data_IF_583314154191
#
_entry.id   IF_583314154191
#
_cell.length_a   1.000
_cell.length_b   1.000
_cell.length_c   1.000
_cell.angle_alpha   90.00
_cell.angle_beta   90.00
_cell.angle_gamma   90.00
#
_symmetry.space_group_name_H-M   'P 1'
#
loop_
_entity.id
_entity.type
_entity.pdbx_description
1 polymer ?
#
# COMPACT_ATOMS: atom_id res chain seq x y z
N UNK A 1 -8.25 -0.37 10.68
CA UNK A 1 -7.10 -0.69 10.69
C UNK A 1 -6.65 -0.22 12.12
N UNK A 2 -6.48 -1.32 12.67
CA UNK A 2 -5.32 -1.17 14.03
C UNK A 2 -3.98 -1.08 13.58
N UNK A 3 -3.46 -0.05 14.86
CA UNK A 3 -2.16 0.48 14.68
C UNK A 3 -1.52 -0.68 14.59
N UNK A 4 -0.45 -0.63 13.64
CA UNK A 4 0.90 -1.73 13.10
C UNK A 4 1.69 -1.42 13.47
N UNK A 5 1.89 -0.47 15.08
CA UNK A 5 2.82 -0.18 15.71
C UNK A 5 3.21 -0.96 17.22
N UNK A 6 4.34 -1.13 17.73
CA UNK A 6 4.44 -1.26 19.32
C UNK A 6 3.93 -0.03 20.29
N UNK A 7 3.23 -0.16 21.20
CA UNK A 7 3.13 1.62 22.05
C UNK A 7 4.48 1.51 22.87
N UNK A 8 5.18 0.29 23.63
CA UNK A 8 5.60 -0.04 24.45
C UNK A 8 7.23 0.23 23.84
N UNK A 9 6.94 -0.05 22.70
CA UNK A 9 8.36 0.44 21.28
C UNK A 9 8.71 1.75 21.55
N UNK A 10 8.97 2.64 22.74
CA UNK A 10 9.35 4.50 22.59
C UNK A 10 10.40 4.28 21.23
N UNK A 11 11.30 3.89 21.16
CA UNK A 11 12.66 4.08 20.04
C UNK A 11 11.50 3.84 18.43
N UNK A 12 10.66 3.46 18.16
CA UNK A 12 9.88 3.96 17.39
C UNK A 12 9.00 4.69 16.75
N UNK A 13 8.22 5.58 17.71
CA UNK A 13 7.30 6.67 18.13
C UNK A 13 7.72 7.85 18.24
N UNK A 14 8.96 7.83 19.48
CA UNK A 14 9.22 9.14 20.38
C UNK A 14 10.70 9.29 19.79
N UNK A 15 10.32 10.81 19.48
CA UNK A 15 11.77 11.81 19.06
C UNK A 15 12.16 12.70 19.50
N UNK A 16 12.02 12.89 20.76
CA UNK A 16 12.56 13.44 21.50
C UNK A 16 12.60 15.41 21.47
N UNK A 17 13.14 15.93 21.82
CA UNK A 17 13.27 17.09 21.30
C UNK A 17 13.36 17.45 19.85
N UNK A 18 12.48 17.33 19.17
CA UNK A 18 11.89 17.66 17.59
C UNK A 18 11.22 18.58 17.71
N UNK A 19 11.57 19.80 16.47
CA UNK A 19 10.72 21.01 16.37
C UNK A 19 9.30 20.85 15.63
N UNK A 20 8.69 22.35 15.95
CA UNK A 20 7.30 21.97 15.09
C UNK A 20 7.45 21.64 13.62
N UNK A 21 8.61 22.04 12.98
CA UNK A 21 8.52 22.27 11.66
C UNK A 21 9.34 21.45 11.13
N UNK A 22 10.07 20.85 12.12
CA UNK A 22 10.28 19.42 11.26
C UNK A 22 9.30 18.23 11.42
N UNK A 23 8.68 18.43 12.11
CA UNK A 23 7.91 17.23 12.63
C UNK A 23 6.67 17.31 11.18
N UNK A 24 6.24 18.35 11.07
CA UNK A 24 6.11 18.66 9.81
C UNK A 24 6.28 18.62 8.29
N UNK A 25 7.73 18.58 8.12
CA UNK A 25 8.51 17.70 7.20
C UNK A 25 8.10 16.56 6.87
N UNK A 26 8.46 15.59 8.22
CA UNK A 26 8.27 14.50 8.12
C UNK A 26 7.24 13.56 7.66
N UNK A 27 6.04 14.69 8.53
CA UNK A 27 4.84 14.07 7.98
C UNK A 27 4.12 14.48 7.41
N UNK A 28 4.48 15.74 6.32
CA UNK A 28 3.92 16.26 5.46
C UNK A 28 4.34 15.38 4.21
N UNK A 29 2.66 14.83 3.07
CA UNK A 29 2.92 13.90 2.39
C UNK A 29 2.88 12.01 2.67
N UNK A 30 2.99 11.92 3.81
CA UNK A 30 2.63 10.49 4.80
C UNK A 30 1.24 10.31 4.32
N UNK A 31 1.03 8.39 4.95
CA UNK A 31 -0.71 7.97 4.86
C UNK A 31 -1.15 8.47 5.84
N UNK A 32 -2.46 8.91 6.04
CA UNK A 32 -3.58 9.55 6.69
C UNK A 32 -3.19 8.27 7.95
N UNK A 33 -3.01 9.07 9.16
CA UNK A 33 -2.46 8.45 10.56
C UNK A 33 -1.19 8.16 10.88
N UNK A 34 -0.67 8.37 9.89
CA UNK A 34 1.44 8.43 10.18
C UNK A 34 1.55 9.57 11.38
N UNK A 35 2.22 9.09 12.26
CA UNK A 35 2.15 9.64 13.59
C UNK A 35 3.42 9.68 14.47
N UNK A 36 4.32 10.84 14.64
CA UNK A 36 5.03 10.71 16.07
C UNK A 36 5.21 11.26 17.35
N UNK A 37 5.53 11.21 18.32
CA UNK A 37 5.42 11.70 20.05
C UNK A 37 6.69 12.54 19.94
N UNK A 38 7.04 13.94 20.32
CA UNK A 38 7.83 15.02 20.70
C UNK A 38 7.95 15.86 21.71
N UNK A 39 9.04 16.29 22.40
CA UNK A 39 8.82 17.02 23.15
C UNK A 39 8.17 18.49 23.15
N UNK A 40 7.33 19.21 24.28
CA UNK A 40 7.00 20.05 23.83
C UNK A 40 7.79 21.58 24.10
N UNK A 41 8.55 22.35 23.00
CA UNK A 41 8.83 23.37 22.77
C UNK A 41 8.17 24.47 23.71
N UNK A 42 7.23 24.66 23.83
CA UNK A 42 6.68 25.68 24.58
C UNK A 42 6.15 25.31 26.01
N UNK A 43 6.35 24.46 26.34
CA UNK A 43 6.07 23.63 28.00
C UNK A 43 6.89 22.60 28.48
N UNK A 44 7.86 23.37 29.47
CA UNK A 44 9.45 22.07 29.50
C UNK A 44 8.51 20.96 30.47
N UNK A 45 8.23 19.63 30.03
CA UNK A 45 7.72 18.47 30.54
C UNK A 45 6.69 18.05 29.80
N UNK A 46 5.85 18.75 28.87
CA UNK A 46 4.86 18.22 27.98
C UNK A 46 4.86 17.47 26.57
N UNK A 47 4.24 16.99 26.74
CA UNK A 47 4.69 16.04 24.97
C UNK A 47 3.86 16.74 23.73
N UNK A 48 3.85 16.71 22.91
CA UNK A 48 3.43 16.64 21.79
C UNK A 48 2.91 15.56 20.58
N UNK A 49 1.89 15.35 20.30
CA UNK A 49 1.49 13.94 19.20
C UNK A 49 1.41 15.10 17.91
N UNK A 50 2.17 14.68 17.10
CA UNK A 50 1.77 15.26 15.97
C UNK A 50 1.61 14.00 15.11
N UNK A 51 0.57 14.34 13.95
CA UNK A 51 -0.45 13.29 13.19
C UNK A 51 -0.61 13.82 11.78
N UNK A 52 -0.30 12.95 10.96
CA UNK A 52 -0.42 13.28 9.73
C UNK A 52 -2.14 12.76 9.01
N UNK A 53 -2.88 14.09 8.71
CA UNK A 53 -4.57 14.23 8.88
C UNK A 53 -4.81 14.95 7.76
N UNK A 54 -5.91 14.47 6.52
CA UNK A 54 -6.27 15.64 5.82
C UNK A 54 -5.44 16.18 4.64
N UNK A 55 -4.10 15.67 4.48
CA UNK A 55 -3.36 16.56 4.01
C UNK A 55 -2.97 17.23 4.35
N UNK A 56 -2.72 17.62 5.97
CA UNK A 56 -1.86 18.38 6.63
C UNK A 56 -1.55 17.55 7.70
N UNK A 57 -0.57 18.45 8.95
CA UNK A 57 0.01 17.85 10.19
C UNK A 57 -0.75 18.50 11.17
N UNK A 58 -1.44 18.18 11.59
CA UNK A 58 -2.46 17.75 13.40
C UNK A 58 -1.43 17.72 14.51
N UNK A 59 -1.41 19.14 15.30
CA UNK A 59 -0.39 18.27 16.60
C UNK A 59 -1.69 19.19 17.73
N UNK A 60 -1.03 17.82 18.70
CA UNK A 60 -1.65 17.64 19.71
C UNK A 60 -1.03 17.68 21.05
N UNK A 61 -1.70 18.61 21.87
CA UNK A 61 -0.37 18.97 23.47
C UNK A 61 -1.32 17.63 24.08
N UNK A 62 -0.16 17.18 24.52
CA UNK A 62 -0.04 15.88 25.88
C UNK A 62 0.50 16.77 27.00
N UNK A 63 -0.66 16.96 28.09
CA UNK A 63 -0.50 17.60 29.31
C UNK A 63 0.45 16.35 30.25
N UNK A 64 1.49 16.91 31.07
CA UNK A 64 2.28 16.45 32.55
C UNK A 64 2.02 17.16 33.66
N UNK A 65 1.00 16.47 34.42
CA UNK A 65 0.93 16.61 35.40
C UNK A 65 1.51 15.89 36.20
N UNK A 66 2.60 16.60 36.69
CA UNK A 66 3.63 15.96 37.50
C UNK A 66 3.16 16.20 39.16
N UNK A 67 3.84 15.16 40.40
CA UNK A 67 3.35 15.29 41.41
C UNK A 67 3.19 16.86 42.11
N UNK A 68 2.34 17.19 42.72
CA UNK A 68 1.86 18.37 43.65
C UNK A 68 2.84 17.93 44.47
N UNK A 69 3.99 19.02 45.31
CA UNK A 69 4.68 19.27 46.25
C UNK A 69 4.43 18.97 47.06
N UNK A 70 4.76 17.93 48.42
CA UNK A 70 3.91 17.66 50.03
C UNK A 70 3.63 18.90 50.45
N UNK A 71 2.16 18.82 50.51
CA UNK A 71 2.03 20.31 51.93
C UNK A 71 2.43 19.22 53.14
N UNK A 72 3.13 20.44 53.76
CA UNK A 72 4.22 20.08 55.71
C UNK A 72 2.93 18.69 55.92
N UNK A 73 3.90 17.68 56.87
CA UNK A 73 2.74 16.66 57.23
C UNK A 73 1.91 17.34 58.66
N UNK A 74 0.68 17.54 58.29
CA UNK A 74 -0.01 16.82 60.02
C UNK A 74 0.41 15.40 60.55
N UNK A 75 0.11 15.13 61.78
CA UNK A 75 0.72 13.89 62.36
C UNK A 75 0.20 12.77 62.06
N UNK A 76 -0.66 12.25 61.22
CA UNK A 76 -1.78 11.12 61.71
C UNK A 76 -1.98 10.39 60.08
N UNK A 77 -0.97 10.34 59.19
CA UNK A 77 -1.39 9.83 58.36
C UNK A 77 0.06 8.59 58.02
N UNK A 78 -0.37 7.74 57.24
CA UNK A 78 0.78 6.91 56.71
C UNK A 78 1.23 7.61 55.15
N UNK A 79 2.62 6.93 54.79
CA UNK A 79 4.05 8.07 54.06
C UNK A 79 2.53 7.45 52.18
N UNK A 80 2.44 9.62 52.03
CA UNK A 80 1.68 9.44 51.13
C UNK A 80 2.96 8.76 49.72
N UNK A 81 2.10 7.74 49.00
CA UNK A 81 2.32 7.17 47.97
C UNK A 81 2.31 8.03 47.06
N UNK A 82 3.55 8.31 46.11
CA UNK A 82 3.86 8.85 45.06
C UNK A 82 2.65 9.08 44.06
N UNK A 83 1.77 10.36 43.54
CA UNK A 83 1.08 9.79 42.87
C UNK A 83 0.82 9.51 41.57
N UNK A 84 0.84 8.60 40.90
CA UNK A 84 1.55 8.79 39.31
C UNK A 84 1.46 9.60 38.68
N UNK A 85 2.29 10.43 37.79
CA UNK A 85 2.42 11.11 36.43
C UNK A 85 0.98 10.83 35.61
N UNK A 86 -0.12 11.87 35.81
CA UNK A 86 -1.23 11.72 34.91
C UNK A 86 -0.76 12.66 33.72
N UNK A 87 -0.99 11.99 32.36
CA UNK A 87 -1.04 12.56 31.22
C UNK A 87 -2.41 12.82 30.82
N UNK A 88 -2.51 14.26 30.02
CA UNK A 88 -4.01 14.62 29.34
C UNK A 88 -3.72 14.94 27.87
N UNK A 89 -4.65 14.76 27.46
CA UNK A 89 -4.78 14.86 25.51
C UNK A 89 -5.99 15.27 25.65
N UNK A 90 -6.71 16.74 24.99
CA UNK A 90 -7.95 16.90 25.01
C UNK A 90 -8.76 16.44 26.75
N UNK A 91 -9.80 15.92 26.36
CA UNK A 91 -10.69 15.58 27.71
C UNK A 91 -10.45 14.55 28.68
N UNK A 92 -9.43 13.69 27.79
CA UNK A 92 -8.93 12.00 28.35
C UNK A 92 -7.47 12.29 28.75
N UNK A 93 -7.48 11.22 29.99
CA UNK A 93 -6.67 11.20 30.95
C UNK A 93 -5.90 10.01 30.99
N UNK A 94 -4.67 9.51 30.60
CA UNK A 94 -4.09 8.61 30.78
C UNK A 94 -2.51 8.61 31.87
N UNK A 95 -2.38 7.46 32.02
CA UNK A 95 -1.52 6.30 33.21
C UNK A 95 -0.09 7.22 32.80
N UNK A 96 0.42 7.08 31.08
CA UNK A 96 1.22 6.30 30.56
C UNK A 96 1.09 6.99 29.08
N UNK A 97 2.31 7.22 28.42
CA UNK A 97 2.55 7.73 26.71
C UNK A 97 1.85 6.15 25.97
N UNK A 98 2.18 4.87 26.55
CA UNK A 98 1.75 3.94 25.58
C UNK A 98 0.28 3.75 25.48
N UNK A 99 -0.51 3.80 26.71
CA UNK A 99 -1.30 3.54 27.54
C UNK A 99 -2.52 4.53 26.18
N UNK A 100 -1.99 5.94 26.18
CA UNK A 100 -2.64 6.94 25.21
C UNK A 100 -2.17 6.34 24.09
N UNK A 101 -1.42 6.41 23.45
CA UNK A 101 -1.36 5.72 22.18
C UNK A 101 -1.96 4.68 21.79
N UNK A 102 -1.85 2.81 22.57
CA UNK A 102 -2.65 2.10 22.60
C UNK A 102 -4.64 2.24 22.14
N UNK A 103 -4.86 3.33 23.47
CA UNK A 103 -6.46 4.27 23.21
C UNK A 103 -6.47 4.84 21.96
N UNK A 104 -5.67 5.30 21.58
CA UNK A 104 -5.49 6.28 20.35
C UNK A 104 -5.44 5.12 18.57
N UNK A 105 -4.84 4.31 19.02
CA UNK A 105 -5.00 3.41 17.90
C UNK A 105 -6.22 3.01 17.08
N UNK A 106 -7.44 3.40 18.11
CA UNK A 106 -8.57 2.22 17.48
C UNK A 106 -9.67 4.01 18.09
N UNK A 107 -9.14 4.40 19.12
CA UNK A 107 -10.22 5.72 19.16
C UNK A 107 -9.48 6.84 18.50
N UNK A 108 -10.47 7.91 17.96
CA UNK A 108 -10.32 8.86 16.90
C UNK A 108 -9.58 9.87 17.19
N UNK A 109 -8.71 11.12 17.02
CA UNK A 109 -8.10 12.42 17.73
C UNK A 109 -9.49 13.19 17.01
N UNK A 110 -9.13 14.00 15.92
CA UNK A 110 -10.24 14.68 15.05
C UNK A 110 -10.80 13.74 14.16
N UNK A 111 -9.62 13.50 12.80
CA UNK A 111 -10.14 12.95 11.60
C UNK A 111 -9.73 11.12 11.22
N UNK A 112 -8.97 11.62 12.24
CA UNK A 112 -7.85 9.84 11.96
C UNK A 112 -7.50 8.75 13.14
N UNK A 113 -7.48 7.85 13.54
CA UNK A 113 -6.94 7.00 14.70
C UNK A 113 -5.36 6.94 14.25
N UNK A 114 -4.55 6.28 15.31
CA UNK A 114 -2.83 6.07 15.04
C UNK A 114 -3.05 4.79 14.03
N UNK A 115 -1.69 4.78 13.46
CA UNK A 115 -2.25 3.63 12.33
C UNK A 115 -0.16 3.25 12.32
N UNK A 116 0.66 4.59 12.13
CA UNK A 116 1.75 3.86 12.40
C UNK A 116 2.93 5.01 12.95
N UNK A 117 4.02 4.65 13.33
CA UNK A 117 4.70 5.84 13.69
C UNK A 117 5.46 6.76 12.15
N UNK A 118 5.48 7.54 12.45
CA UNK A 118 6.81 7.96 11.26
C UNK A 118 8.38 7.24 11.04
N UNK A 119 8.25 6.82 10.10
CA UNK A 119 9.93 6.28 9.63
C UNK A 119 10.74 7.35 9.89
N UNK A 120 11.71 6.60 10.77
CA UNK A 120 13.01 7.67 10.45
C UNK A 120 13.89 7.79 9.50
N UNK A 121 13.70 6.98 8.71
CA UNK A 121 14.64 6.63 7.15
C UNK A 121 14.81 7.69 6.47
N UNK A 122 14.14 9.26 6.34
CA UNK A 122 14.47 9.97 5.27
C UNK A 122 15.00 11.54 5.75
N UNK A 123 15.94 11.82 6.51
CA UNK A 123 16.64 12.88 6.58
C UNK A 123 18.30 12.33 7.19
N UNK A 124 19.01 11.76 6.49
CA UNK A 124 20.31 12.71 6.35
C UNK A 124 21.28 11.55 7.54
N UNK A 125 21.04 10.58 6.88
CA UNK A 125 22.28 9.19 7.51
C UNK A 125 21.86 7.89 6.74
N UNK A 126 22.31 7.45 6.49
CA UNK A 126 21.91 5.83 5.93
C UNK A 126 22.39 4.78 7.12
N UNK A 127 21.22 4.63 7.98
CA UNK A 127 21.30 3.12 8.39
C UNK A 127 19.66 2.41 8.03
N UNK A 128 19.62 1.90 7.38
CA UNK A 128 18.30 1.41 7.25
C UNK A 128 18.43 -0.24 8.22
N UNK A 129 17.44 -0.59 9.55
CA UNK A 129 17.40 -1.51 9.59
C UNK A 129 16.68 -2.61 9.05
N UNK A 130 17.37 -3.03 7.75
CA UNK A 130 17.35 -4.01 6.93
C UNK A 130 17.79 -5.14 7.85
N UNK A 131 16.76 -6.34 8.22
CA UNK A 131 17.84 -7.66 8.35
C UNK A 131 19.27 -7.14 7.95
N UNK A 132 20.11 -7.13 8.30
CA UNK A 132 21.89 -7.03 8.13
C UNK A 132 21.79 -7.59 6.96
N UNK A 133 21.46 -6.84 5.86
CA UNK A 133 21.62 -6.81 4.33
C UNK A 133 23.08 -7.00 4.04
N UNK A 134 24.11 -7.65 4.56
CA UNK A 134 25.26 -7.97 4.05
C UNK A 134 25.67 -7.08 2.53
N UNK A 135 26.52 -6.35 3.21
CA UNK A 135 27.24 -5.32 1.93
C UNK A 135 28.21 -6.38 1.84
N UNK A 136 28.26 -6.56 -0.21
CA UNK A 136 29.23 -6.72 -0.58
C UNK A 136 29.84 -6.04 -1.46
N UNK A 137 30.85 -6.69 -1.89
CA UNK A 137 31.98 -5.87 -2.74
C UNK A 137 32.82 -6.29 -3.72
N UNK A 138 32.93 -6.44 -4.77
CA UNK A 138 33.97 -7.10 -5.45
C UNK A 138 35.07 -6.84 -6.26
N UNK A 139 36.06 -7.20 -5.97
CA UNK A 139 37.35 -6.80 -6.25
C UNK A 139 37.74 -6.23 -7.64
N UNK A 140 37.96 -5.51 -8.10
CA UNK A 140 38.76 -4.84 -9.06
C UNK A 140 40.30 -5.60 -9.29
N UNK A 141 41.37 -4.96 -8.14
CA UNK A 141 42.02 -5.72 -8.31
C UNK A 141 42.94 -6.85 -7.39
N UNK A 142 44.53 -7.03 -7.88
CA UNK A 142 44.55 -8.18 -7.13
C UNK A 142 45.11 -7.70 -6.02
N UNK A 143 44.91 -7.99 -4.33
CA UNK A 143 45.50 -7.58 -2.83
C UNK A 143 46.22 -8.21 -2.67
N UNK A 144 47.34 -8.31 -2.04
CA UNK A 144 48.70 -9.36 -1.63
C UNK A 144 47.98 -9.05 0.08
N UNK A 145 48.42 -8.03 0.48
CA UNK A 145 48.28 -7.41 2.15
C UNK A 145 49.32 -6.99 2.25
N UNK A 146 49.94 -6.18 2.67
CA UNK A 146 51.32 -5.43 3.56
C UNK A 146 51.47 -5.84 4.72
N UNK A 147 50.65 -5.94 5.48
CA UNK A 147 50.39 -5.99 7.15
C UNK A 147 49.33 -7.52 7.40
N UNK A 148 49.63 -7.61 8.86
CA UNK A 148 48.89 -8.78 9.35
C UNK A 148 47.44 -8.96 9.32
N UNK A 149 47.01 -7.57 9.15
CA UNK A 149 45.44 -6.88 9.64
C UNK A 149 44.54 -6.94 8.18
N UNK A 150 45.42 -6.96 7.02
CA UNK A 150 45.19 -7.24 6.16
C UNK A 150 44.30 -8.43 5.52
N UNK A 151 43.56 -8.59 4.84
CA UNK A 151 42.62 -9.49 3.87
C UNK A 151 42.98 -9.37 2.23
N UNK A 152 44.02 -10.61 2.04
CA UNK A 152 44.55 -10.31 0.78
C UNK A 152 43.18 -11.01 -0.46
N UNK A 153 42.90 -10.85 -1.31
CA UNK A 153 42.12 -11.12 -2.24
C UNK A 153 42.45 -10.61 -3.56
N UNK A 154 41.87 -11.40 -4.88
CA UNK A 154 42.13 -11.46 -6.14
C UNK A 154 41.39 -10.75 -7.00
N UNK A 155 41.02 -9.71 -8.22
CA UNK A 155 40.77 -9.76 -8.78
C UNK A 155 39.39 -10.53 -9.38
N UNK A 156 37.93 -9.75 -8.68
CA UNK A 156 37.11 -10.55 -9.46
C UNK A 156 36.47 -11.52 -7.88
N UNK A 157 37.01 -11.18 -7.03
CA UNK A 157 36.32 -12.01 -5.53
C UNK A 157 35.39 -11.21 -4.80
N UNK A 158 34.46 -11.92 -4.34
CA UNK A 158 33.52 -10.90 -4.02
C UNK A 158 33.08 -11.43 -2.20
N UNK A 159 33.43 -10.18 -1.82
CA UNK A 159 33.82 -10.02 -0.43
C UNK A 159 32.72 -9.27 0.58
N UNK A 160 32.17 -9.95 2.05
CA UNK A 160 31.23 -9.25 2.78
C UNK A 160 32.08 -8.10 3.39
N UNK A 161 31.61 -7.34 3.34
CA UNK A 161 32.12 -5.86 4.22
C UNK A 161 31.12 -6.22 5.56
N UNK A 162 31.74 -6.34 6.57
CA UNK A 162 31.66 -6.53 8.46
C UNK A 162 31.17 -4.70 8.68
N UNK A 163 32.22 -3.85 8.68
CA UNK A 163 32.56 -2.63 9.29
C UNK A 163 33.38 -1.69 8.45
N UNK A 164 33.07 -0.48 8.29
CA UNK A 164 33.74 0.95 8.00
C UNK A 164 34.35 1.99 8.85
N UNK A 165 35.38 0.96 9.77
CA UNK A 165 36.51 1.97 10.42
C UNK A 165 36.66 3.16 9.63
N UNK A 166 37.38 3.02 8.46
CA UNK A 166 37.73 4.44 8.02
C UNK A 166 36.95 4.23 6.50
N UNK A 167 37.29 5.12 5.71
CA UNK A 167 36.77 5.87 4.33
C UNK A 167 37.81 5.10 3.29
N UNK A 168 38.70 4.78 3.61
CA UNK A 168 39.24 4.25 2.59
C UNK A 168 39.94 2.92 3.07
N UNK A 169 39.89 2.26 4.46
CA UNK A 169 39.69 0.98 4.73
C UNK A 169 38.52 0.06 5.61
N UNK A 170 37.82 -0.78 4.89
CA UNK A 170 37.03 -1.51 5.58
C UNK A 170 37.57 -2.99 5.98
N UNK A 171 36.84 -3.50 6.69
CA UNK A 171 36.58 -4.51 7.20
C UNK A 171 35.79 -5.60 6.32
N UNK A 172 36.62 -6.33 5.75
CA UNK A 172 35.57 -7.74 4.91
C UNK A 172 35.82 -8.93 5.40
N UNK A 173 34.83 -9.94 4.87
CA UNK A 173 34.96 -11.43 5.35
C UNK A 173 35.26 -12.21 3.85
N UNK A 174 36.53 -13.13 3.27
CA UNK A 174 36.23 -13.36 2.41
C UNK A 174 35.13 -14.78 1.99
N UNK A 175 35.16 -15.63 0.99
CA UNK A 175 34.19 -16.69 1.06
C UNK A 175 34.90 -18.15 2.33
N UNK A 176 36.06 -18.55 2.61
CA UNK A 176 36.63 -18.64 3.50
C UNK A 176 36.60 -18.45 4.93
N UNK A 177 35.74 -17.42 4.99
CA UNK A 177 35.52 -16.82 6.72
C UNK A 177 36.99 -16.44 7.39
N UNK A 178 38.13 -15.37 6.49
CA UNK A 178 38.84 -14.86 7.00
C UNK A 178 38.61 -14.09 6.88
N UNK A 179 39.18 -12.67 7.82
CA UNK A 179 38.85 -11.53 7.93
C UNK A 179 39.98 -10.40 7.88
N UNK A 180 39.68 -9.45 7.16
CA UNK A 180 40.70 -8.26 7.45
C UNK A 180 40.77 -6.93 6.71
N UNK A 181 41.41 -5.84 6.74
CA UNK A 181 41.35 -4.49 6.16
C UNK A 181 41.75 -5.01 4.43
N UNK A 182 40.64 -4.12 3.45
CA UNK A 182 40.95 -4.02 2.20
C UNK A 182 40.59 -2.83 2.19
N UNK A 183 41.35 -2.38 0.80
CA UNK A 183 41.49 -0.76 0.18
C UNK A 183 40.37 -0.99 -0.43
N UNK A 184 39.59 0.40 -0.10
CA UNK A 184 38.00 0.66 -0.87
C UNK A 184 38.80 0.97 -2.17
N UNK A 185 39.33 1.90 -2.87
CA UNK A 185 39.82 1.92 -4.38
C UNK A 185 39.83 0.51 -5.12
N UNK A 186 40.31 -0.59 -4.22
CA UNK A 186 40.44 -1.90 -4.94
C UNK A 186 38.74 -2.65 -5.60
N UNK A 187 37.95 -2.12 -4.86
CA UNK A 187 37.07 -2.86 -4.36
C UNK A 187 35.58 -2.00 -5.29
N UNK A 188 34.62 -2.51 -6.03
CA UNK A 188 33.34 -1.58 -6.01
C UNK A 188 32.07 -2.62 -5.91
N UNK A 189 31.35 -1.76 -5.12
CA UNK A 189 29.79 -1.97 -4.65
C UNK A 189 29.42 -3.32 -5.31
N UNK A 190 29.02 -4.51 -4.58
CA UNK A 190 28.44 -5.78 -5.33
C UNK A 190 26.98 -5.74 -4.78
N UNK A 191 25.61 -5.72 -5.54
CA UNK A 191 24.81 -6.37 -5.17
C UNK A 191 24.53 -7.77 -5.75
N UNK A 192 24.06 -8.78 -4.61
CA UNK A 192 23.92 -9.82 -4.97
C UNK A 192 21.82 -9.38 -5.32
N UNK A 193 21.55 -10.23 -6.74
CA UNK A 193 20.41 -10.04 -7.28
C UNK A 193 18.96 -10.35 -6.33
N UNK A 194 18.52 -9.56 -5.34
CA UNK A 194 17.48 -9.54 -4.31
C UNK A 194 16.65 -9.60 -5.60
N UNK A 195 15.62 -10.67 -5.52
CA UNK A 195 14.47 -11.15 -6.19
C UNK A 195 13.38 -9.88 -6.23
N UNK A 196 13.65 -8.87 -7.48
CA UNK A 196 12.90 -7.91 -7.25
C UNK A 196 11.31 -7.72 -6.45
N UNK A 197 10.41 -7.15 -6.47
CA UNK A 197 9.43 -6.97 -6.19
C UNK A 197 8.68 -7.21 -7.15
N UNK A 198 8.77 -7.14 -8.17
CA UNK A 198 8.52 -8.04 -9.53
C UNK A 198 8.31 -9.23 -9.99
N UNK A 199 8.98 -10.12 -9.32
CA UNK A 199 9.75 -11.59 -9.23
C UNK A 199 8.40 -12.31 -8.00
N UNK A 200 8.53 -11.43 -7.06
CA UNK A 200 7.70 -11.94 -5.73
C UNK A 200 6.85 -11.71 -6.08
N UNK A 201 5.89 -10.75 -6.48
CA UNK A 201 4.65 -10.87 -7.46
C UNK A 201 4.29 -11.94 -8.10
N UNK A 202 5.44 -12.32 -9.05
CA UNK A 202 5.00 -13.40 -9.81
C UNK A 202 4.57 -14.57 -9.40
N UNK A 203 6.12 -15.22 -8.04
CA UNK A 203 6.10 -16.11 -7.33
C UNK A 203 4.69 -16.41 -6.49
N UNK A 204 4.05 -15.36 -5.94
CA UNK A 204 2.71 -15.45 -5.57
C UNK A 204 1.76 -15.79 -6.63
N UNK A 205 1.46 -15.23 -7.79
CA UNK A 205 0.25 -15.65 -8.70
C UNK A 205 0.67 -17.07 -8.79
N UNK A 206 1.85 -17.92 -9.18
CA UNK A 206 2.21 -19.13 -9.38
C UNK A 206 1.63 -20.26 -8.53
N UNK A 207 1.87 -19.68 -7.13
CA UNK A 207 1.43 -20.33 -6.17
C UNK A 207 0.02 -20.31 -5.30
N UNK A 208 -0.59 -19.22 -5.85
CA UNK A 208 -2.14 -19.24 -5.77
C UNK A 208 -2.48 -20.01 -7.20
N UNK A 209 -2.53 -19.93 -8.45
CA UNK A 209 -2.21 -20.58 -9.70
C UNK A 209 -2.91 -22.35 -8.69
N UNK A 210 -1.95 -22.90 -7.85
CA UNK A 210 -1.43 -24.06 -7.35
C UNK A 210 -2.49 -24.46 -6.62
N UNK A 211 -3.05 -23.82 -6.09
CA UNK A 211 -3.97 -23.68 -4.68
C UNK A 211 -5.76 -23.46 -5.40
N UNK A 212 -5.52 -22.39 -6.58
CA UNK A 212 -7.17 -23.12 -7.29
C UNK A 212 -6.73 -24.14 -8.22
N UNK A 213 -5.88 -24.94 -8.60
CA UNK A 213 -5.83 -26.37 -8.98
C UNK A 213 -5.94 -27.37 -8.62
N UNK A 214 -6.48 -26.86 -7.18
CA UNK A 214 -7.03 -27.78 -6.37
C UNK A 214 -8.49 -28.36 -6.23
N UNK A 215 -9.20 -27.76 -6.89
CA UNK A 215 -10.60 -27.25 -7.52
C UNK A 215 -11.81 -28.01 -6.29
N UNK A 216 -10.63 -26.74 -5.06
CA UNK A 216 -11.73 -26.75 -3.71
C UNK A 216 -12.17 -25.66 -3.68
N UNK A 217 -13.32 -24.93 -3.27
CA UNK A 217 -13.62 -23.75 -2.50
C UNK A 217 -12.47 -23.06 -2.00
N UNK A 218 -12.25 -22.18 -2.80
CA UNK A 218 -10.94 -21.12 -1.51
C UNK A 218 -11.65 -20.39 -0.38
N UNK A 219 -11.01 -19.77 0.57
CA UNK A 219 -11.07 -19.24 1.70
C UNK A 219 -10.97 -17.62 1.40
N UNK A 220 -11.53 -16.58 1.96
CA UNK A 220 -11.95 -15.18 2.12
C UNK A 220 -10.31 -14.64 1.91
N UNK A 221 -9.64 -15.44 2.43
CA UNK A 221 -8.03 -15.01 2.50
C UNK A 221 -7.42 -15.37 1.67
N UNK A 222 -7.59 -16.56 1.29
CA UNK A 222 -7.12 -17.15 -0.46
C UNK A 222 -7.31 -16.59 -1.64
N UNK A 223 -8.57 -16.01 -1.58
CA UNK A 223 -9.25 -15.29 -2.39
C UNK A 223 -8.97 -13.74 -2.70
N UNK A 224 -8.93 -13.20 -1.52
CA UNK A 224 -8.16 -11.96 -1.29
C UNK A 224 -6.40 -11.78 -1.55
N UNK A 225 -5.68 -12.53 -1.35
CA UNK A 225 -4.54 -13.49 -1.94
C UNK A 225 -4.01 -13.37 -3.26
N UNK A 226 -5.34 -14.02 -4.31
CA UNK A 226 -5.26 -14.24 -5.63
C UNK A 226 -5.83 -12.98 -6.42
N UNK A 227 -6.86 -12.23 -5.73
CA UNK A 227 -6.74 -11.22 -6.34
C UNK A 227 -5.79 -9.96 -6.23
N UNK A 228 -5.26 -9.92 -5.17
CA UNK A 228 -4.00 -8.79 -5.07
C UNK A 228 -3.09 -8.94 -5.61
N UNK A 229 -2.89 -10.21 -5.83
CA UNK A 229 -1.54 -10.82 -6.97
C UNK A 229 -1.68 -10.18 -8.24
N UNK A 230 -3.04 -10.68 -8.75
CA UNK A 230 -3.43 -10.37 -10.35
C UNK A 230 -3.76 -9.36 -10.42
N UNK A 231 -4.31 -8.05 -9.54
CA UNK A 231 -4.46 -6.68 -9.75
C UNK A 231 -3.22 -5.98 -9.74
N UNK A 232 -2.14 -6.60 -8.56
CA UNK A 232 -0.66 -5.88 -8.97
C UNK A 232 -0.18 -5.92 -10.09
N UNK A 233 0.23 -7.23 -10.71
CA UNK A 233 0.81 -7.43 -12.03
C UNK A 233 0.18 -6.76 -13.26
N UNK A 234 -1.13 -7.06 -13.50
CA UNK A 234 -2.24 -5.90 -14.45
C UNK A 234 -2.20 -4.53 -13.93
N UNK A 235 -2.12 -4.12 -12.55
CA UNK A 235 -2.24 -2.64 -12.56
C UNK A 235 -1.21 -1.90 -13.05
N UNK A 236 0.47 -2.90 -12.63
CA UNK A 236 1.48 -2.42 -13.40
C UNK A 236 1.85 -1.92 -14.93
N UNK A 237 0.96 -3.24 -15.79
CA UNK A 237 1.22 -3.33 -16.72
C UNK A 237 0.28 -2.27 -17.29
N UNK A 238 -1.09 -2.25 -17.26
CA UNK A 238 -2.16 -1.07 -17.38
C UNK A 238 -1.84 0.22 -17.46
N UNK A 239 -1.13 0.77 -16.41
CA UNK A 239 -0.18 1.78 -16.12
C UNK A 239 0.70 2.27 -17.23
N UNK A 240 1.56 1.44 -17.87
CA UNK A 240 2.50 1.17 -18.83
C UNK A 240 2.36 1.79 -20.23
N UNK A 241 1.10 0.79 -20.41
CA UNK A 241 0.15 1.07 -21.23
C UNK A 241 -0.34 2.16 -21.59
N UNK A 242 -1.01 3.04 -20.44
CA UNK A 242 -1.80 3.80 -20.60
C UNK A 242 -0.55 5.27 -21.11
N UNK A 243 0.86 4.67 -20.24
CA UNK A 243 1.56 5.90 -20.50
C UNK A 243 1.92 5.98 -21.99
N UNK A 244 2.23 5.10 -22.36
CA UNK A 244 3.09 4.44 -24.32
C UNK A 244 1.89 5.20 -24.96
N UNK A 245 0.45 4.90 -24.89
CA UNK A 245 -0.73 5.30 -25.48
C UNK A 245 -0.50 6.42 -25.37
N UNK A 246 -0.48 7.75 -24.53
CA UNK A 246 -0.30 9.10 -24.39
C UNK A 246 0.77 9.43 -25.16
N UNK A 247 1.64 9.02 -25.18
CA UNK A 247 3.19 9.05 -25.75
C UNK A 247 2.74 9.25 -27.18
N UNK A 248 2.22 7.95 -27.56
CA UNK A 248 2.08 7.61 -29.36
C UNK A 248 1.12 8.56 -29.74
N UNK A 249 0.06 8.77 -28.88
CA UNK A 249 -0.82 9.85 -29.46
C UNK A 249 0.11 11.51 -29.16
N UNK A 250 0.99 11.62 -28.93
CA UNK A 250 1.52 13.03 -28.36
C UNK A 250 2.02 12.96 -30.28
N UNK A 251 3.21 12.05 -30.17
CA UNK A 251 4.14 11.71 -31.27
C UNK A 251 3.12 11.33 -32.40
N UNK A 252 2.17 11.45 -32.60
CA UNK A 252 1.10 11.55 -34.03
C UNK A 252 1.10 12.75 -34.47
N UNK A 253 1.02 13.25 -33.55
CA UNK A 253 0.54 15.40 -33.72
C UNK A 253 1.93 15.97 -34.12
N UNK A 254 3.21 14.94 -34.21
CA UNK A 254 4.80 15.48 -34.96
C UNK A 254 5.00 15.21 -35.77
N UNK A 255 4.17 14.28 -36.49
CA UNK A 255 5.05 13.34 -37.72
C UNK A 255 6.63 12.66 -37.95
N UNK A 256 6.22 12.53 -36.65
CA UNK A 256 7.78 11.41 -36.21
C UNK A 256 7.79 9.88 -36.86
N UNK A 257 7.87 9.58 -38.15
CA UNK A 257 7.37 8.53 -38.25
C UNK A 257 8.46 6.91 -37.92
N UNK A 258 9.60 7.53 -37.66
CA UNK A 258 10.43 5.94 -37.23
C UNK A 258 10.34 6.35 -35.55
N UNK A 259 10.55 7.46 -34.57
CA UNK A 259 9.77 7.10 -33.34
C UNK A 259 8.52 6.54 -33.04
N UNK A 260 7.56 6.87 -33.92
CA UNK A 260 6.35 5.94 -33.68
C UNK A 260 6.48 4.69 -34.30
N UNK A 261 7.52 4.17 -35.00
CA UNK A 261 7.65 2.65 -34.97
C UNK A 261 7.99 2.31 -33.76
N UNK A 262 8.89 2.40 -33.06
CA UNK A 262 9.22 2.35 -31.90
C UNK A 262 8.31 1.89 -30.87
N UNK A 263 7.63 3.20 -30.89
CA UNK A 263 6.55 3.43 -29.31
C UNK A 263 5.70 2.63 -30.14
N UNK A 264 4.63 2.23 -31.27
CA UNK A 264 4.28 0.91 -31.67
C UNK A 264 4.71 -0.49 -31.22
N UNK A 265 5.75 -0.57 -31.75
CA UNK A 265 6.15 -1.91 -31.26
C UNK A 265 6.47 -1.45 -29.78
N UNK A 266 6.65 -1.30 -28.78
CA UNK A 266 6.86 -1.05 -27.47
C UNK A 266 5.73 -1.46 -26.83
N UNK A 267 4.17 -0.35 -27.66
CA UNK A 267 2.79 -0.93 -27.06
C UNK A 267 2.52 -2.03 -27.17
N UNK A 268 2.18 -2.81 -28.51
CA UNK A 268 2.35 -3.90 -28.84
C UNK A 268 2.89 -5.15 -28.07
N UNK A 269 4.20 -5.18 -27.82
CA UNK A 269 4.72 -6.01 -26.54
C UNK A 269 4.16 -5.66 -25.25
N UNK A 270 3.65 -4.50 -24.93
CA UNK A 270 2.84 -4.44 -23.68
C UNK A 270 1.47 -5.50 -23.76
N UNK A 271 0.93 -4.74 -24.75
CA UNK A 271 -0.65 -5.00 -25.16
C UNK A 271 -0.61 -6.71 -25.41
N UNK A 272 0.35 -7.77 -25.67
CA UNK A 272 1.02 -8.88 -25.39
C UNK A 272 0.77 -9.65 -24.27
N UNK A 273 1.88 -8.68 -23.24
CA UNK A 273 1.69 -9.22 -22.00
C UNK A 273 0.74 -9.04 -21.13
N UNK A 274 -0.12 -7.73 -21.00
CA UNK A 274 -1.73 -7.79 -20.77
C UNK A 274 -2.42 -8.71 -20.91
N UNK A 275 -2.79 -9.08 -22.48
CA UNK A 275 -3.23 -10.38 -23.03
C UNK A 275 -3.30 -11.68 -22.21
N UNK A 276 -2.24 -11.77 -22.41
CA UNK A 276 -1.80 -13.14 -21.27
C UNK A 276 -1.58 -13.39 -19.74
N UNK A 277 -1.64 -11.89 -19.33
CA UNK A 277 -2.09 -11.72 -18.11
C UNK A 277 -3.81 -11.98 -18.00
N UNK A 278 -3.86 -11.64 -18.41
CA UNK A 278 -5.68 -11.29 -18.85
C UNK A 278 -6.09 -13.24 -18.45
N UNK A 279 -5.64 -14.02 -20.32
CA UNK A 279 -6.09 -15.01 -20.54
C UNK A 279 -5.74 -16.14 -19.66
N UNK A 280 -4.71 -15.72 -18.83
CA UNK A 280 -4.27 -17.03 -17.79
C UNK A 280 -5.22 -17.04 -16.55
N UNK A 281 -5.12 -15.41 -15.55
CA UNK A 281 -6.65 -15.75 -14.84
C UNK A 281 -7.61 -15.74 -15.26
N UNK A 282 -8.53 -15.74 -16.59
CA UNK A 282 -9.65 -16.04 -16.85
C UNK A 282 -9.66 -17.78 -17.35
N UNK A 283 -8.81 -18.26 -17.54
CA UNK A 283 -8.33 -19.52 -17.40
C UNK A 283 -8.50 -20.16 -15.74
N UNK A 284 -8.27 -19.61 -15.08
CA UNK A 284 -8.16 -20.45 -13.82
C UNK A 284 -9.50 -20.18 -13.34
N UNK A 285 -10.40 -19.06 -13.50
CA UNK A 285 -11.43 -18.88 -13.03
C UNK A 285 -12.87 -20.10 -13.72
N UNK A 286 -12.60 -20.09 -15.17
CA UNK A 286 -13.30 -21.01 -16.14
C UNK A 286 -12.82 -22.27 -15.64
N UNK A 287 -11.90 -22.74 -15.15
CA UNK A 287 -12.00 -23.85 -15.19
C UNK A 287 -12.02 -24.54 -13.56
N UNK A 288 -11.61 -23.98 -12.78
CA UNK A 288 -11.39 -23.97 -11.71
C UNK A 288 -11.83 -23.32 -10.50
N UNK A 289 -11.85 -22.20 -10.31
CA UNK A 289 -12.99 -21.31 -9.21
C UNK A 289 -14.22 -21.36 -9.74
N UNK A 290 -14.58 -21.00 -10.54
CA UNK A 290 -16.05 -20.47 -10.74
C UNK A 290 -16.50 -21.73 -10.61
N UNK A 291 -16.33 -23.23 -11.32
CA UNK A 291 -17.15 -24.24 -10.83
C UNK A 291 -16.85 -25.12 -9.57
N UNK A 292 -15.52 -24.78 -8.50
CA UNK A 292 -15.67 -25.04 -7.11
C UNK A 292 -16.61 -24.33 -6.67
N UNK A 293 -17.05 -22.81 -6.87
CA UNK A 293 -17.54 -22.03 -6.05
C UNK A 293 -19.10 -22.23 -5.79
N UNK A 294 -19.07 -22.20 -3.97
CA UNK A 294 -20.21 -22.85 -4.03
C UNK A 294 -21.38 -21.78 -3.04
N UNK A 295 -20.64 -20.49 -2.70
CA UNK A 295 -21.31 -19.54 -2.07
C UNK A 295 -21.57 -18.46 -2.95
N UNK A 296 -22.88 -17.76 -2.52
CA UNK A 296 -22.93 -16.53 -3.17
C UNK A 296 -21.92 -15.46 -3.40
N UNK A 297 -21.84 -15.39 -2.10
CA UNK A 297 -20.25 -14.93 -2.23
C UNK A 297 -18.67 -14.88 -2.88
N UNK A 298 -18.42 -15.75 -3.18
CA UNK A 298 -17.35 -16.57 -3.93
C UNK A 298 -17.39 -16.47 -5.65
N UNK A 299 -19.00 -16.58 -5.90
CA UNK A 299 -19.70 -16.76 -7.19
C UNK A 299 -19.50 -15.20 -7.43
N UNK A 300 -20.04 -14.50 -6.82
CA UNK A 300 -20.21 -12.82 -7.27
C UNK A 300 -18.98 -12.47 -7.61
N UNK A 301 -17.82 -12.64 -6.58
CA UNK A 301 -16.30 -11.99 -6.26
C UNK A 301 -15.58 -12.78 -7.86
N UNK A 302 -16.20 -13.89 -8.31
CA UNK A 302 -15.34 -14.37 -10.01
C UNK A 302 -15.85 -14.20 -10.75
N UNK A 303 -17.23 -14.22 -10.75
CA UNK A 303 -17.89 -13.43 -11.96
C UNK A 303 -17.32 -11.93 -12.16
N UNK A 304 -17.55 -10.91 -10.95
CA UNK A 304 -17.17 -9.70 -10.78
C UNK A 304 -15.53 -10.16 -11.59
N UNK A 305 -14.61 -10.29 -11.09
CA UNK A 305 -13.19 -10.88 -11.36
C UNK A 305 -13.33 -11.36 -12.99
N UNK A 306 -13.85 -11.93 -13.28
CA UNK A 306 -14.11 -12.22 -14.93
C UNK A 306 -14.23 -11.03 -15.88
N UNK A 307 -15.30 -10.12 -15.36
CA UNK A 307 -15.80 -9.17 -15.39
C UNK A 307 -15.08 -8.51 -15.93
N UNK A 308 -13.75 -7.78 -14.42
CA UNK A 308 -12.84 -7.02 -15.01
C UNK A 308 -12.01 -7.30 -15.76
N UNK A 309 -11.56 -8.49 -15.90
CA UNK A 309 -10.28 -8.90 -16.85
C UNK A 309 -10.79 -8.85 -18.71
N UNK A 310 -11.89 -9.22 -18.15
CA UNK A 310 -12.43 -9.23 -19.71
C UNK A 310 -12.66 -7.57 -20.31
N UNK A 311 -12.99 -6.70 -19.09
CA UNK A 311 -13.10 -5.52 -19.23
C UNK A 311 -11.78 -4.60 -19.91
N UNK A 312 -10.63 -5.12 -19.00
CA UNK A 312 -8.86 -5.20 -19.31
C UNK A 312 -8.74 -5.64 -20.71
N UNK A 313 -9.15 -6.53 -20.89
CA UNK A 313 -8.96 -6.81 -22.44
C UNK A 313 -9.93 -5.78 -23.41
N UNK A 314 -10.69 -5.18 -23.21
CA UNK A 314 -11.81 -4.21 -24.05
C UNK A 314 -11.20 -2.83 -24.31
N UNK A 315 -10.11 -2.69 -23.15
CA UNK A 315 -9.38 -1.79 -23.04
C UNK A 315 -8.53 -1.13 -24.57
N UNK A 316 -7.72 -2.05 -24.71
CA UNK A 316 -6.91 -1.96 -25.41
C UNK A 316 -6.91 -2.47 -27.08
N UNK A 317 -8.24 -3.75 -26.80
CA UNK A 317 -8.68 -4.19 -28.34
C UNK A 317 -9.34 -3.72 -29.29
N UNK A 318 -9.21 -3.60 -30.74
CA UNK A 318 -9.92 -3.41 -31.39
C UNK A 318 -10.82 -3.69 -32.49
N UNK A 319 -11.41 -3.32 -32.72
CA UNK A 319 -12.55 -4.19 -33.84
C UNK A 319 -12.94 -5.74 -33.19
N UNK A 320 -13.43 -6.37 -33.73
CA UNK A 320 -14.08 -7.49 -33.46
C UNK A 320 -13.55 -7.92 -32.06
N UNK A 321 -11.74 -7.84 -31.80
CA UNK A 321 -11.91 -8.19 -30.47
C UNK A 321 -12.24 -7.64 -29.34
N UNK A 322 -12.43 -6.19 -29.34
CA UNK A 322 -13.13 -5.55 -28.59
C UNK A 322 -14.53 -5.82 -28.16
N UNK A 323 -15.18 -5.91 -29.17
CA UNK A 323 -16.49 -6.15 -29.65
C UNK A 323 -16.49 -7.53 -28.36
N UNK A 324 -16.28 -8.86 -28.62
CA UNK A 324 -16.27 -10.07 -28.11
C UNK A 324 -15.59 -10.02 -26.66
N UNK A 325 -14.64 -9.02 -26.35
CA UNK A 325 -13.85 -8.83 -25.18
C UNK A 325 -15.20 -7.65 -24.06
N UNK A 326 -15.76 -6.82 -25.12
CA UNK A 326 -17.33 -6.39 -24.25
C UNK A 326 -18.24 -6.66 -23.83
N UNK A 327 -18.45 -7.94 -24.98
CA UNK A 327 -19.70 -9.15 -24.27
C UNK A 327 -19.15 -9.97 -23.88
N UNK A 328 -18.81 -10.52 -23.59
CA UNK A 328 -17.84 -11.62 -22.33
C UNK A 328 -17.74 -10.80 -21.05
N UNK A 329 -17.09 -9.64 -20.79
CA UNK A 329 -17.83 -8.52 -19.55
C UNK A 329 -18.53 -8.20 -18.99
N UNK A 330 -19.45 -8.04 -20.18
CA UNK A 330 -21.09 -7.38 -20.03
C UNK A 330 -21.95 -8.89 -19.67
N UNK A 331 -21.61 -9.93 -20.05
CA UNK A 331 -22.04 -11.35 -19.64
C UNK A 331 -21.66 -11.52 -17.87
N UNK A 332 -20.43 -11.41 -17.64
CA UNK A 332 -20.11 -11.73 -16.70
C UNK A 332 -20.68 -10.76 -15.32
N UNK A 333 -20.59 -10.01 -15.52
CA UNK A 333 -20.98 -8.80 -14.84
C UNK A 333 -22.28 -8.82 -14.52
N UNK A 334 -23.48 -9.36 -15.66
CA UNK A 334 -24.63 -9.42 -15.51
C UNK A 334 -24.79 -10.43 -14.52
N UNK A 335 -24.40 -11.73 -14.26
CA UNK A 335 -24.12 -12.95 -13.89
C UNK A 335 -23.79 -12.69 -12.61
N UNK A 336 -22.70 -12.16 -12.39
CA UNK A 336 -22.56 -11.42 -10.91
C UNK A 336 -23.36 -10.59 -10.29
N UNK A 337 -24.17 -9.83 -10.89
CA UNK A 337 -25.14 -8.81 -10.61
C UNK A 337 -26.64 -9.42 -10.14
N UNK A 338 -26.71 -10.77 -10.71
CA UNK A 338 -28.52 -11.19 -10.56
C UNK A 338 -28.04 -12.27 -9.39
N UNK A 339 -26.80 -12.69 -8.85
CA UNK A 339 -26.51 -13.32 -8.12
C UNK A 339 -26.40 -12.53 -6.59
N UNK A 340 -25.72 -11.47 -6.97
CA UNK A 340 -25.38 -10.07 -5.67
C UNK A 340 -26.79 -9.24 -5.29
N UNK A 341 -28.28 -9.42 -6.52
CA UNK A 341 -29.06 -9.03 -5.70
C UNK A 341 -29.89 -9.91 -5.00
N UNK A 342 -29.67 -11.43 -5.17
CA UNK A 342 -30.61 -12.17 -4.37
C UNK A 342 -29.57 -12.69 -2.60
N UNK A 343 -28.43 -12.58 -3.17
CA UNK A 343 -27.42 -13.39 -1.64
C UNK A 343 -26.72 -12.42 -1.30
N UNK A 344 -26.56 -11.22 -1.48
CA UNK A 344 -25.97 -10.26 -1.11
C UNK A 344 -26.63 -8.44 -0.65
N UNK A 345 -26.37 -8.11 0.43
CA UNK A 345 -26.86 -7.08 1.21
C UNK A 345 -26.49 -5.68 0.18
N UNK A 346 -27.19 -4.76 0.08
CA UNK A 346 -27.22 -4.11 -0.61
C UNK A 346 -25.92 -2.80 0.28
N UNK A 347 -25.12 -3.05 1.08
CA UNK A 347 -23.87 -2.92 1.73
C UNK A 347 -22.53 -3.68 1.63
N UNK A 348 -23.02 -4.62 1.24
CA UNK A 348 -22.11 -5.73 1.00
C UNK A 348 -20.68 -5.16 0.02
N UNK A 349 -19.64 -4.92 0.68
CA UNK A 349 -17.95 -5.07 -0.10
C UNK A 349 -18.19 -5.13 -1.36
N UNK A 350 -18.29 -6.58 -1.74
CA UNK A 350 -18.31 -7.30 -2.80
C UNK A 350 -19.33 -7.12 -3.96
N UNK A 351 -20.53 -6.31 -3.66
CA UNK A 351 -21.64 -6.06 -4.16
C UNK A 351 -21.47 -4.76 -4.81
N UNK A 352 -21.29 -3.50 -3.78
CA UNK A 352 -20.44 -2.19 -4.06
C UNK A 352 -19.42 -2.23 -4.77
N UNK A 353 -18.61 -2.95 -4.81
CA UNK A 353 -17.42 -3.28 -5.84
C UNK A 353 -17.35 -3.41 -6.92
N UNK A 354 -18.38 -4.85 -7.04
CA UNK A 354 -19.10 -4.83 -8.79
C UNK A 354 -19.67 -3.56 -9.27
N UNK A 355 -20.94 -3.37 -8.57
CA UNK A 355 -21.26 -1.98 -9.38
C UNK A 355 -20.66 -0.73 -9.23
N UNK A 356 -19.37 -0.38 -8.39
CA UNK A 356 -18.28 0.11 -9.15
C UNK A 356 -17.60 -0.05 -10.37
N UNK A 357 -17.52 -1.17 -10.42
CA UNK A 357 -16.20 -1.85 -11.48
C UNK A 357 -17.46 -1.65 -12.97
N UNK A 358 -18.58 -2.56 -12.38
CA UNK A 358 -19.30 -2.32 -13.71
C UNK A 358 -20.18 -0.88 -13.88
N UNK A 359 -20.20 0.03 -13.56
CA UNK A 359 -20.78 1.52 -13.93
C UNK A 359 -19.15 2.08 -14.63
N UNK A 360 -18.13 1.79 -14.25
CA UNK A 360 -16.99 2.10 -14.69
C UNK A 360 -16.81 1.80 -16.34
N UNK A 361 -17.32 0.18 -16.45
CA UNK A 361 -17.33 -0.42 -17.79
C UNK A 361 -18.52 -0.29 -18.67
N UNK A 362 -19.83 0.74 -18.10
CA UNK A 362 -20.59 0.99 -19.12
C UNK A 362 -20.02 2.68 -19.48
N UNK A 363 -19.42 2.95 -18.63
CA UNK A 363 -18.63 4.28 -18.85
C UNK A 363 -17.48 4.42 -20.06
N UNK A 364 -16.47 3.71 -19.52
CA UNK A 364 -15.18 3.34 -20.54
C UNK A 364 -15.37 2.87 -21.86
N UNK A 365 -16.05 1.26 -21.70
CA UNK A 365 -16.30 0.63 -22.85
C UNK A 365 -17.40 0.98 -24.00
N UNK A 366 -18.87 0.60 -23.01
CA UNK A 366 -19.81 1.13 -23.84
C UNK A 366 -20.15 2.62 -24.12
N UNK A 367 -19.30 3.27 -23.80
CA UNK A 367 -19.68 4.77 -24.06
C UNK A 367 -21.14 5.09 -23.73
N UNK A 368 -21.57 4.93 -22.47
CA UNK A 368 -22.82 4.97 -22.04
C UNK A 368 -22.95 5.77 -20.50
N UNK A 369 -22.78 6.68 -20.71
CA UNK A 369 -22.56 7.58 -19.25
C UNK A 369 -24.19 7.10 -18.40
N UNK A 370 -24.92 8.04 -19.14
CA UNK A 370 -26.33 7.76 -18.36
C UNK A 370 -26.38 6.53 -17.59
N UNK A 371 -26.32 5.03 -18.21
CA UNK A 371 -26.09 3.80 -17.60
C UNK A 371 -25.34 4.34 -16.61
N UNK A 372 -24.35 4.19 -16.77
CA UNK A 372 -22.96 4.16 -15.62
C UNK A 372 -23.21 5.14 -14.58
N UNK A 373 -23.90 6.02 -14.39
CA UNK A 373 -24.69 6.97 -13.62
C UNK A 373 -25.52 6.61 -13.21
N UNK A 374 -26.84 5.66 -13.38
CA UNK A 374 -27.78 5.66 -12.76
C UNK A 374 -27.32 4.20 -12.56
N UNK A 375 -26.51 3.04 -12.48
CA UNK A 375 -26.84 1.88 -11.90
C UNK A 375 -25.49 2.75 -10.38
N UNK A 376 -24.19 3.67 -10.73
CA UNK A 376 -23.54 3.82 -9.41
C UNK A 376 -24.18 4.64 -8.32
N UNK A 377 -25.41 5.58 -9.20
CA UNK A 377 -26.27 5.92 -7.94
C UNK A 377 -27.59 5.08 -7.44
N UNK A 378 -27.61 4.26 -8.05
CA UNK A 378 -28.66 3.54 -7.49
C UNK A 378 -28.20 2.55 -6.32
N UNK A 379 -26.81 1.91 -6.88
CA UNK A 379 -25.95 1.31 -5.94
C UNK A 379 -26.17 1.95 -4.62
N UNK A 380 -25.60 3.43 -4.69
CA UNK A 380 -25.65 3.83 -3.25
C UNK A 380 -26.22 4.06 -2.83
N UNK A 381 -27.57 4.69 -3.37
CA UNK A 381 -29.03 5.16 -2.79
C UNK A 381 -29.37 4.10 -1.70
N UNK A 382 -28.96 2.80 -2.36
CA UNK A 382 -30.02 1.62 -1.77
C UNK A 382 -28.65 1.18 -0.58
N UNK A 383 -27.10 1.35 -1.01
CA UNK A 383 -26.39 1.33 0.00
C UNK A 383 -26.40 2.55 1.54
N UNK A 384 -27.13 3.67 1.25
CA UNK A 384 -27.54 4.63 2.37
C UNK A 384 -28.74 4.13 3.08
N UNK A 385 -29.34 3.24 1.97
CA UNK A 385 -30.55 3.20 3.04
C UNK A 385 -30.61 2.28 4.24
N UNK A 386 -29.39 1.40 4.01
CA UNK A 386 -29.22 0.20 5.01
C UNK A 386 -28.09 0.67 5.27
N UNK A 387 -27.36 1.39 5.12
CA UNK A 387 -25.80 1.94 6.09
C UNK A 387 -26.01 1.63 7.63
N UNK A 388 -26.48 1.66 8.67
CA UNK A 388 -26.98 1.96 10.18
C UNK A 388 -27.66 1.03 10.46
N UNK A 389 -27.38 -0.07 9.64
CA UNK A 389 -27.25 -1.60 10.30
C UNK A 389 -25.92 -2.42 9.75
N UNK A 390 -25.26 -2.10 9.47
CA UNK A 390 -23.59 -2.31 9.74
C UNK A 390 -22.97 -2.11 10.49
N UNK A 391 -21.92 -3.48 11.30
CA UNK A 391 -20.72 -3.99 12.06
C UNK A 391 -20.06 -2.43 11.77
N UNK A 392 -18.98 -2.45 12.31
CA UNK A 392 -18.00 -1.78 12.68
C UNK A 392 -17.01 -2.08 11.42
N UNK A 393 -16.27 -3.24 11.37
CA UNK A 393 -15.99 -4.01 10.71
C UNK A 393 -16.33 -3.82 8.95
N UNK A 394 -17.36 -3.85 8.58
CA UNK A 394 -18.20 -3.85 7.29
C UNK A 394 -18.09 -2.58 6.96
N UNK A 395 -18.62 -1.12 7.87
CA UNK A 395 -18.94 0.07 7.76
C UNK A 395 -17.13 0.54 6.81
N UNK A 396 -16.37 0.14 7.41
CA UNK A 396 -15.14 1.12 6.65
C UNK A 396 -14.51 0.47 5.20
N UNK A 397 -14.99 -0.56 4.54
CA UNK A 397 -14.95 -1.58 3.24
C UNK A 397 -16.39 -0.45 2.68
N UNK A 398 -17.26 -0.46 3.40
CA UNK A 398 -18.29 -0.23 2.12
C UNK A 398 -17.95 1.21 2.21
N UNK A 399 -17.91 2.23 2.89
CA UNK A 399 -18.04 3.38 2.76
C UNK A 399 -17.23 3.83 1.98
N UNK A 400 -15.39 3.27 2.13
CA UNK A 400 -14.97 3.69 1.00
C UNK A 400 -15.31 3.42 -0.56
N UNK A 401 -15.90 2.27 -0.73
CA UNK A 401 -16.00 1.84 -2.43
C UNK A 401 -17.03 3.13 -2.32
N UNK A 402 -18.30 3.15 -1.25
CA UNK A 402 -19.50 4.19 -1.62
C UNK A 402 -18.96 5.52 -2.28
N UNK A 403 -17.48 6.22 -1.17
CA UNK A 403 -16.64 6.80 -1.37
C UNK A 403 -16.50 7.11 -3.52
N UNK A 404 -15.65 5.76 -3.58
CA UNK A 404 -15.33 6.07 -4.94
C UNK A 404 -16.59 6.14 -6.02
N UNK A 405 -17.74 5.44 -5.39
CA UNK A 405 -18.91 5.58 -6.43
C UNK A 405 -19.35 7.41 -6.46
N UNK A 406 -19.59 7.47 -5.20
CA UNK A 406 -19.93 9.23 -4.89
C UNK A 406 -18.83 10.20 -6.19
N UNK A 407 -17.24 10.03 -6.20
CA UNK A 407 -16.03 10.32 -6.96
C UNK A 407 -16.30 10.38 -8.25
N UNK A 408 -17.04 9.05 -8.83
CA UNK A 408 -17.37 8.58 -10.10
C UNK A 408 -18.32 9.80 -10.84
N UNK A 409 -19.33 9.37 -9.85
CA UNK A 409 -20.57 9.95 -10.02
C UNK A 409 -20.30 11.67 -10.47
N UNK A 410 -19.75 12.09 -8.94
CA UNK A 410 -19.30 13.93 -9.09
C UNK A 410 -18.31 14.09 -10.84
N UNK A 411 -17.42 12.96 -10.87
CA UNK A 411 -16.69 13.51 -12.67
C UNK A 411 -17.82 13.42 -13.97
N UNK A 412 -18.45 12.64 -13.75
CA UNK A 412 -18.99 12.18 -14.56
C UNK A 412 -19.88 13.36 -14.76
N UNK A 413 -21.10 13.94 -14.21
CA UNK A 413 -21.66 14.83 -14.27
C UNK A 413 -21.19 16.32 -14.55
N UNK A 414 -19.85 16.19 -13.74
CA UNK A 414 -19.04 17.42 -14.43
C UNK A 414 -18.80 17.27 -16.22
N UNK A 415 -18.28 15.85 -16.37
CA UNK A 415 -17.94 16.10 -17.96
C UNK A 415 -19.40 16.44 -18.88
N UNK A 416 -20.60 15.27 -18.44
CA UNK A 416 -21.56 15.81 -19.12
C UNK A 416 -21.94 17.05 -19.03
N UNK A 417 -21.78 17.81 -18.77
CA UNK A 417 -22.27 19.64 -18.44
C UNK A 417 -21.03 20.73 -19.03
N UNK A 418 -20.15 20.10 -19.10
CA UNK A 418 -18.83 20.72 -20.08
C UNK A 418 -19.05 20.54 -21.67
N UNK A 419 -20.30 19.89 -21.85
CA UNK A 419 -19.79 19.14 -24.00
C UNK A 419 -21.40 19.96 -24.61
N UNK A 420 -21.80 21.02 -23.79
CA UNK A 420 -23.40 21.69 -23.80
C UNK A 420 -22.91 23.61 -24.11
N UNK A 421 -21.41 23.15 -23.90
CA UNK A 421 -21.16 24.64 -24.42
C UNK A 421 -20.40 25.62 -25.42
#
# INVERSE_FOLDING_TARGET
MAGNFDSEERSSWYWGRLSRQEAVALLQGQRHGVFLVRDSSTSPGDYVLSVSENSRVSHYIINSSGPRPPVPPSPAQPPPGVSPSRLRIGDQEFDSLPALLEFYKIHYLDTTTLIEPVSRSRQGSGVILRQEEAEYVRALFDFNGNDEEDLPFKKGDILRIRDKPEEQWWNAEDSEGKRGMIPVPYVEKYRPASASVSALIGEMVESMKKVAGMDVELTAEERNILSVAYKNVIGARRASWRIISSIEQKEENKGGEDKLKMIREYRQMVETELKLICCDILDVLDKHLIPAANTGESKVFYYKMKGDYHRYLAEFATGNDRKEAAENSLVAYKAASDIAMTELPPTHPIRLGLALNFSVFYYEILNSPDRACRLAKAAFDDAIAELDTLSEESYKDSTLIMQLLRDNLTLWTSDMQGDDS
#
